data_IF_392282079308
#
_entry.id   IF_392282079308
#
_cell.length_a   1.000
_cell.length_b   1.000
_cell.length_c   1.000
_cell.angle_alpha   90.00
_cell.angle_beta   90.00
_cell.angle_gamma   90.00
#
_symmetry.space_group_name_H-M   'P 1'
#
loop_
_entity.id
_entity.type
_entity.pdbx_description
1 polymer ?
#
# COMPACT_ATOMS: atom_id res chain seq x y z
N UNK A 1 2.87 33.03 -16.27
CA UNK A 1 2.07 33.24 -14.64
C UNK A 1 1.21 33.57 -14.45
N UNK A 2 0.50 34.89 -14.95
CA UNK A 2 -0.56 35.55 -14.65
C UNK A 2 -2.27 34.72 -14.96
N UNK A 3 -1.91 34.31 -16.23
CA UNK A 3 -3.16 33.18 -16.82
C UNK A 3 -3.27 32.20 -16.24
N UNK A 4 -2.08 31.33 -15.61
CA UNK A 4 -2.49 30.28 -14.40
C UNK A 4 -3.03 30.50 -13.39
N UNK A 5 -2.30 31.25 -12.61
CA UNK A 5 -2.89 32.05 -10.89
C UNK A 5 -4.40 32.63 -10.91
N UNK A 6 -5.07 33.02 -12.25
CA UNK A 6 -6.09 33.45 -12.91
C UNK A 6 -7.12 32.20 -12.56
N UNK A 7 -6.68 31.53 -13.43
CA UNK A 7 -7.52 29.86 -13.70
C UNK A 7 -7.27 29.18 -12.69
N UNK A 8 -6.54 29.02 -11.71
CA UNK A 8 -6.98 28.80 -10.42
C UNK A 8 -7.47 29.21 -9.20
N UNK A 9 -7.62 30.27 -9.25
CA UNK A 9 -8.89 30.95 -8.67
C UNK A 9 -10.38 30.38 -9.03
N UNK A 10 -10.89 29.99 -10.41
CA UNK A 10 -12.28 30.09 -10.58
C UNK A 10 -12.33 28.49 -11.18
N UNK A 11 -11.13 27.84 -11.49
CA UNK A 11 -11.09 26.27 -11.50
C UNK A 11 -11.33 25.22 -10.51
N UNK A 12 -11.61 24.45 -10.50
CA UNK A 12 -11.90 23.28 -9.01
C UNK A 12 -11.15 21.93 -9.55
N UNK A 13 -10.62 21.95 -10.74
CA UNK A 13 -9.74 20.70 -11.35
C UNK A 13 -8.55 21.23 -12.38
N UNK A 14 -7.32 20.41 -12.37
CA UNK A 14 -5.80 20.39 -12.76
C UNK A 14 -6.07 19.24 -13.11
N UNK A 15 -5.68 18.89 -14.47
CA UNK A 15 -5.28 17.98 -15.16
C UNK A 15 -4.08 18.11 -15.40
N UNK A 16 -2.72 17.09 -15.00
CA UNK A 16 -1.45 17.49 -15.30
C UNK A 16 -0.77 15.95 -15.71
N UNK A 17 0.41 16.01 -16.22
CA UNK A 17 1.55 14.78 -16.38
C UNK A 17 2.52 15.07 -15.20
N UNK A 18 3.54 13.90 -14.63
CA UNK A 18 4.23 14.71 -13.96
C UNK A 18 5.81 15.62 -14.41
N UNK A 19 5.26 16.07 -15.59
CA UNK A 19 5.63 17.33 -15.86
C UNK A 19 5.56 19.13 -15.11
N UNK A 20 4.41 18.71 -14.39
CA UNK A 20 4.08 19.46 -13.53
C UNK A 20 4.89 19.80 -12.17
N UNK A 21 6.39 19.79 -12.52
CA UNK A 21 7.56 21.03 -11.55
C UNK A 21 7.05 21.87 -11.54
N UNK A 22 5.86 22.94 -12.34
CA UNK A 22 6.08 24.48 -11.95
C UNK A 22 5.93 24.56 -10.68
N UNK A 23 6.00 25.18 -9.13
CA UNK A 23 5.60 25.67 -8.01
C UNK A 23 3.89 25.92 -7.76
N UNK A 24 3.24 25.38 -8.21
CA UNK A 24 1.73 24.98 -7.83
C UNK A 24 2.04 25.22 -6.20
N UNK A 25 1.56 26.18 -5.92
CA UNK A 25 1.11 26.84 -4.17
C UNK A 25 -0.46 26.74 -4.30
N UNK A 26 -1.25 26.06 -4.46
CA UNK A 26 -2.88 25.90 -4.33
C UNK A 26 -2.75 25.53 -2.82
N UNK A 27 -3.35 26.68 -1.57
CA UNK A 27 -3.10 26.10 -0.61
C UNK A 27 -4.54 24.60 -0.23
N UNK A 28 -5.60 25.06 -1.22
CA UNK A 28 -6.95 24.05 -0.61
C UNK A 28 -7.30 23.26 -1.30
N UNK A 29 -6.03 22.38 -1.59
CA UNK A 29 -6.01 21.01 -2.59
C UNK A 29 -6.56 19.62 -1.86
N UNK A 30 -7.88 19.34 -1.96
CA UNK A 30 -8.63 18.50 -1.37
C UNK A 30 -7.96 16.92 -2.08
N UNK A 31 -7.54 16.86 -3.13
CA UNK A 31 -7.77 15.76 -3.69
C UNK A 31 -6.79 15.66 -4.44
N UNK A 32 -5.94 14.71 -4.72
CA UNK A 32 -4.33 14.25 -5.87
C UNK A 32 -5.13 12.83 -6.28
N UNK A 33 -4.93 12.89 -7.47
CA UNK A 33 -5.76 11.35 -8.07
C UNK A 33 -4.42 11.13 -9.27
N UNK A 34 -4.01 10.20 -8.79
CA UNK A 34 -2.74 9.50 -9.88
C UNK A 34 -3.58 8.20 -10.65
N UNK A 35 -3.47 8.75 -12.30
CA UNK A 35 -4.13 7.65 -12.83
C UNK A 35 -2.77 6.69 -13.22
N UNK A 36 -3.30 5.41 -13.21
CA UNK A 36 -2.01 4.47 -13.20
C UNK A 36 -0.81 5.16 -12.32
N UNK A 37 0.03 3.90 -12.32
CA UNK A 37 1.43 3.48 -10.72
C UNK A 37 2.38 4.85 -11.28
N UNK A 38 2.66 5.82 -10.40
CA UNK A 38 3.98 6.59 -10.45
C UNK A 38 5.03 5.46 -10.48
N UNK A 39 5.93 6.29 -10.87
CA UNK A 39 7.53 5.76 -11.53
C UNK A 39 8.10 5.39 -10.22
N UNK A 40 7.98 6.41 -9.39
CA UNK A 40 8.83 6.53 -8.34
C UNK A 40 8.14 7.02 -6.97
N UNK A 41 7.94 6.39 -6.20
CA UNK A 41 7.25 6.78 -4.63
C UNK A 41 7.77 8.10 -4.44
N UNK A 42 9.15 8.59 -4.23
CA UNK A 42 9.54 9.70 -3.85
C UNK A 42 8.93 11.27 -4.36
N UNK A 43 8.40 10.72 -6.26
CA UNK A 43 7.74 11.36 -7.09
C UNK A 43 6.12 12.07 -6.66
N UNK A 44 5.87 10.37 -6.18
CA UNK A 44 4.52 10.21 -5.85
C UNK A 44 4.46 11.12 -4.08
N UNK A 45 5.22 10.93 -3.90
CA UNK A 45 5.00 11.48 -2.36
C UNK A 45 4.96 12.79 -2.33
N UNK A 46 5.79 13.78 -3.49
CA UNK A 46 6.29 15.05 -3.19
C UNK A 46 4.37 15.53 -3.94
N UNK A 47 4.60 15.00 -5.33
CA UNK A 47 2.80 15.07 -6.15
C UNK A 47 1.57 14.98 -4.99
N UNK A 48 1.58 14.22 -4.10
CA UNK A 48 0.60 14.45 -2.78
C UNK A 48 0.74 15.08 -1.91
N UNK A 49 2.18 15.78 -1.69
CA UNK A 49 2.19 16.95 -0.59
C UNK A 49 1.86 17.92 -0.85
N UNK A 50 0.97 18.09 -1.96
CA UNK A 50 0.34 19.84 -2.07
C UNK A 50 -1.01 19.32 -1.67
N UNK A 51 -1.49 18.18 -1.05
CA UNK A 51 -2.66 18.38 -0.45
C UNK A 51 -2.94 19.28 1.49
N UNK A 52 -3.27 19.69 1.27
CA UNK A 52 -3.77 19.75 2.95
C UNK A 52 -2.71 20.94 3.69
N UNK A 53 -2.36 22.28 2.69
CA UNK A 53 -1.45 22.87 2.94
C UNK A 53 -2.51 23.88 4.25
N UNK A 54 -3.86 23.89 4.00
CA UNK A 54 -4.83 24.55 4.67
C UNK A 54 -4.67 24.37 6.02
N UNK A 55 -3.95 22.80 6.54
CA UNK A 55 -4.18 22.35 7.73
C UNK A 55 -5.58 21.41 7.48
N UNK A 56 -6.59 21.23 6.77
CA UNK A 56 -7.28 20.65 6.40
C UNK A 56 -7.03 19.42 5.91
N UNK A 57 -7.99 18.03 6.30
CA UNK A 57 -7.64 16.78 5.26
C UNK A 57 -8.04 17.07 4.17
N UNK A 58 -7.04 16.20 3.45
CA UNK A 58 -7.39 15.69 1.59
C UNK A 58 -6.77 14.32 1.66
N UNK A 59 -7.45 13.56 0.82
CA UNK A 59 -7.18 12.22 0.13
C UNK A 59 -6.01 12.48 -1.33
N UNK A 60 -4.99 11.04 -1.16
CA UNK A 60 -4.33 11.12 -2.06
C UNK A 60 -5.03 9.33 -2.20
N UNK A 61 -4.38 9.28 -3.71
CA UNK A 61 -5.58 8.16 -4.52
C UNK A 61 -4.83 7.73 -5.75
N UNK A 62 -4.23 6.67 -5.82
CA UNK A 62 -3.61 5.84 -6.97
C UNK A 62 -4.97 4.85 -7.22
N UNK A 63 -5.17 5.29 -8.67
CA UNK A 63 -6.18 4.60 -9.57
C UNK A 63 -5.68 3.25 -10.81
N UNK A 64 -5.16 2.25 -10.50
CA UNK A 64 -4.35 1.42 -11.22
C UNK A 64 -5.34 0.13 -11.22
N UNK A 65 -4.67 -0.51 -12.80
CA UNK A 65 -5.32 -1.77 -13.34
C UNK A 65 -5.27 -2.85 -11.78
N UNK A 66 -6.04 -3.61 -11.73
CA UNK A 66 -5.94 -4.21 -9.93
C UNK A 66 -4.71 -5.47 -10.50
N UNK A 67 -3.90 -5.67 -9.95
CA UNK A 67 -3.12 -6.73 -9.98
C UNK A 67 -3.62 -7.83 -9.52
N UNK A 68 -3.56 -8.86 -11.03
CA UNK A 68 -4.67 -10.16 -10.14
C UNK A 68 -3.26 -11.31 -10.32
N UNK A 69 -3.33 -11.92 -9.36
CA UNK A 69 -2.32 -12.81 -8.41
C UNK A 69 -1.19 -13.00 -8.45
N UNK A 70 -0.98 -14.02 -7.40
CA UNK A 70 0.05 -14.27 -6.97
C UNK A 70 1.53 -14.88 -7.63
N UNK A 71 0.81 -14.91 -9.06
CA UNK A 71 2.44 -14.24 -10.32
C UNK A 71 1.83 -13.70 -11.31
N UNK A 72 2.02 -12.05 -11.68
CA UNK A 72 2.27 -11.66 -12.66
C UNK A 72 1.75 -10.14 -11.99
N UNK A 73 2.26 -9.31 -11.21
CA UNK A 73 2.24 -7.80 -11.47
C UNK A 73 1.42 -7.70 -13.15
N UNK A 74 0.08 -6.95 -13.43
CA UNK A 74 0.10 -6.57 -14.64
C UNK A 74 1.34 -5.37 -15.61
N UNK A 75 1.23 -5.75 -16.74
CA UNK A 75 2.50 -5.26 -17.34
C UNK A 75 2.98 -3.61 -17.03
N UNK A 76 2.01 -3.02 -16.75
CA UNK A 76 1.97 -1.69 -15.96
C UNK A 76 2.45 -1.80 -14.99
N UNK A 77 2.64 -2.45 -13.56
CA UNK A 77 3.03 -2.98 -12.64
C UNK A 77 4.41 -3.64 -12.70
N UNK A 78 4.87 -4.03 -13.74
CA UNK A 78 5.93 -4.87 -13.92
C UNK A 78 7.54 -3.90 -14.48
N UNK A 79 6.31 -2.67 -15.02
CA UNK A 79 7.26 -1.75 -15.74
C UNK A 79 7.90 -1.05 -14.38
N UNK A 80 7.38 -1.12 -13.46
CA UNK A 80 7.64 0.23 -12.12
C UNK A 80 8.71 -0.83 -11.82
N UNK A 81 10.20 -0.10 -11.70
CA UNK A 81 11.16 -0.79 -11.19
C UNK A 81 11.46 -0.30 -9.89
N UNK A 82 10.52 0.60 -9.19
CA UNK A 82 10.83 1.13 -8.22
C UNK A 82 10.23 0.18 -6.52
N UNK A 83 11.22 -0.49 -5.84
CA UNK A 83 10.84 -1.38 -5.12
C UNK A 83 9.93 -0.86 -4.18
N UNK A 84 10.27 0.29 -3.72
CA UNK A 84 9.64 1.09 -2.55
C UNK A 84 7.36 1.25 -3.26
N UNK A 85 7.81 1.52 -4.53
CA UNK A 85 6.43 1.94 -5.11
C UNK A 85 5.61 0.76 -5.27
N UNK A 86 6.30 -0.38 -5.64
CA UNK A 86 5.93 -1.47 -5.75
C UNK A 86 5.30 -2.07 -4.20
N UNK A 87 6.14 -1.84 -3.30
CA UNK A 87 5.32 -2.36 -1.59
C UNK A 87 4.59 -1.13 -1.33
N UNK A 88 4.45 -0.29 -1.59
CA UNK A 88 3.40 1.07 -1.64
C UNK A 88 2.53 0.42 -1.95
N UNK A 89 2.04 0.07 -3.58
CA UNK A 89 1.16 -0.42 -4.11
C UNK A 89 0.73 -1.39 -3.32
N UNK A 90 1.24 -2.58 -3.02
CA UNK A 90 0.84 -4.09 -2.51
C UNK A 90 0.51 -3.92 -1.26
N UNK A 91 0.37 -2.68 -0.36
CA UNK A 91 -0.38 -2.57 0.60
C UNK A 91 -0.09 -3.52 1.80
N UNK A 92 1.58 -3.84 2.00
CA UNK A 92 2.03 -4.90 3.00
C UNK A 92 2.06 -4.09 3.63
N UNK A 93 2.67 -3.06 3.90
CA UNK A 93 2.49 -2.35 5.34
C UNK A 93 2.24 -0.49 5.35
N UNK A 94 1.93 -0.41 6.15
CA UNK A 94 1.50 0.99 6.71
C UNK A 94 1.97 2.36 5.58
N UNK A 95 1.14 2.84 4.89
CA UNK A 95 1.76 3.76 3.73
C UNK A 95 2.93 4.54 4.24
N UNK A 96 2.19 5.25 5.96
CA UNK A 96 3.66 6.14 6.16
C UNK A 96 4.44 5.16 6.47
N UNK A 97 4.84 4.04 6.80
CA UNK A 97 5.97 3.42 6.65
C UNK A 97 6.80 3.70 5.77
N UNK A 98 6.25 3.27 4.26
CA UNK A 98 6.97 2.88 2.73
C UNK A 98 7.43 4.55 2.49
N UNK A 99 6.54 5.90 3.17
CA UNK A 99 6.53 7.04 2.44
C UNK A 99 7.80 7.45 3.51
N UNK A 100 8.18 7.30 4.86
CA UNK A 100 8.96 7.81 5.98
C UNK A 100 10.31 7.00 5.19
N UNK A 101 10.30 5.93 4.84
CA UNK A 101 11.63 5.17 5.02
C UNK A 101 12.00 5.74 3.71
N UNK A 102 11.43 5.50 2.26
CA UNK A 102 11.37 6.17 0.84
C UNK A 102 12.12 7.94 1.17
N UNK A 103 11.25 9.08 2.00
CA UNK A 103 11.65 10.22 1.85
C UNK A 103 12.90 10.58 2.50
N UNK A 104 13.06 10.40 3.98
CA UNK A 104 14.14 10.54 4.77
C UNK A 104 14.94 9.34 5.32
N UNK A 105 14.23 8.46 5.17
CA UNK A 105 15.36 7.31 5.38
C UNK A 105 14.82 6.34 6.57
N UNK A 106 13.84 7.29 7.34
CA UNK A 106 13.17 6.68 8.88
C UNK A 106 12.58 5.34 8.46
N UNK A 107 13.22 4.27 9.59
CA UNK A 107 12.39 3.24 10.04
C UNK A 107 11.41 3.27 11.21
N UNK A 108 10.15 3.66 10.37
CA UNK A 108 8.97 3.25 11.54
C UNK A 108 8.73 2.34 12.18
N UNK A 109 8.35 1.88 13.11
CA UNK A 109 8.07 0.38 14.34
C UNK A 109 6.34 0.97 14.10
N UNK A 110 6.14 -0.17 13.01
CA UNK A 110 4.77 -0.12 13.38
C UNK A 110 3.81 0.76 12.68
N UNK A 111 2.72 1.18 12.91
CA UNK A 111 1.41 2.06 12.11
C UNK A 111 1.35 3.38 11.81
N UNK A 112 0.19 3.60 11.74
CA UNK A 112 -0.07 5.39 12.05
C UNK A 112 -0.13 5.35 13.30
N UNK A 113 0.75 6.71 13.78
CA UNK A 113 0.53 6.91 15.19
C UNK A 113 -0.84 7.82 15.46
N UNK A 114 -1.08 7.80 17.10
CA UNK A 114 -2.28 8.56 17.66
C UNK A 114 -2.39 9.85 17.29
N UNK A 115 -1.82 10.58 16.56
CA UNK A 115 -1.61 12.06 16.24
C UNK A 115 -1.74 11.92 14.80
N UNK A 116 -1.80 10.72 14.30
CA UNK A 116 -1.89 10.93 12.10
C UNK A 116 -3.50 10.15 11.65
N UNK A 117 -3.58 10.99 10.95
CA UNK A 117 -4.39 10.36 9.93
C UNK A 117 -4.38 9.12 9.81
N UNK A 118 -5.05 7.86 10.05
CA UNK A 118 -4.88 6.91 9.41
C UNK A 118 -4.64 6.36 7.90
N UNK A 119 -4.16 5.62 7.37
CA UNK A 119 -4.08 5.15 6.13
C UNK A 119 -4.84 4.11 5.93
N UNK A 120 -4.96 4.08 4.45
CA UNK A 120 -6.53 2.22 4.26
C UNK A 120 -5.67 1.01 4.44
N UNK A 121 -4.12 1.17 4.61
CA UNK A 121 -3.66 -0.45 5.45
C UNK A 121 -3.88 -0.65 6.67
N UNK A 122 -3.92 0.63 7.74
CA UNK A 122 -4.25 1.21 8.71
C UNK A 122 -5.52 0.72 9.37
N UNK A 123 -6.48 1.35 8.43
CA UNK A 123 -7.63 1.06 8.93
C UNK A 123 -7.77 -0.14 8.87
N UNK A 124 -7.79 -1.51 7.42
CA UNK A 124 -7.71 -2.55 7.67
C UNK A 124 -7.21 -3.75 8.35
N UNK A 125 -6.35 -3.01 9.38
CA UNK A 125 -5.69 -4.03 10.26
C UNK A 125 -4.60 -4.75 9.66
N UNK A 126 -4.23 -4.43 8.52
CA UNK A 126 -3.21 -4.77 7.52
C UNK A 126 -2.05 -4.89 7.67
N UNK A 127 -1.26 -4.49 8.92
CA UNK A 127 0.46 -3.80 9.12
C UNK A 127 0.79 -4.72 9.38
N UNK A 128 2.00 -5.69 9.10
CA UNK A 128 3.03 -6.57 9.94
C UNK A 128 3.57 -5.76 10.67
N UNK A 129 3.28 -5.54 12.18
CA UNK A 129 4.07 -5.56 13.35
C UNK A 129 5.61 -6.95 13.36
N UNK A 130 6.28 -6.15 13.06
CA UNK A 130 7.80 -7.08 13.26
C UNK A 130 7.54 -7.63 14.66
N UNK A 131 7.23 -7.08 15.19
CA UNK A 131 7.10 -7.72 17.18
C UNK A 131 6.17 -9.66 16.88
N UNK A 132 5.74 -9.93 15.59
CA UNK A 132 4.60 -10.92 16.15
C UNK A 132 4.90 -11.69 14.40
N UNK A 133 5.59 -12.48 13.92
CA UNK A 133 5.98 -13.36 13.23
C UNK A 133 5.62 -14.65 13.44
N UNK A 134 4.70 -14.73 14.40
CA UNK A 134 3.81 -15.70 14.78
C UNK A 134 2.24 -16.09 14.32
N UNK A 135 2.05 -15.03 13.90
CA UNK A 135 0.78 -14.52 14.17
C UNK A 135 -0.51 -14.14 12.23
N UNK A 136 0.38 -15.45 11.50
CA UNK A 136 -0.67 -15.43 10.55
C UNK A 136 -1.92 -16.76 10.57
N UNK A 137 -2.89 -16.45 11.37
CA UNK A 137 -3.81 -17.16 11.33
C UNK A 137 -4.02 -17.36 9.68
N UNK A 138 -3.80 -18.56 8.87
CA UNK A 138 -4.39 -18.50 7.64
C UNK A 138 -6.16 -18.71 7.73
N UNK A 139 -6.52 -17.63 6.81
CA UNK A 139 -8.13 -17.66 6.98
C UNK A 139 -8.42 -19.18 6.53
N UNK A 140 -9.36 -19.62 6.68
CA UNK A 140 -9.71 -21.27 6.96
C UNK A 140 -10.42 -21.05 5.52
N UNK A 141 -11.13 -22.38 4.71
CA UNK A 141 -11.78 -22.68 4.22
C UNK A 141 -11.27 -23.86 2.91
N UNK A 142 -12.17 -24.62 2.21
CA UNK A 142 -13.37 -25.24 2.99
C UNK A 142 -13.35 -26.64 3.67
N UNK A 143 -13.91 -27.60 4.29
CA UNK A 143 -14.28 -28.72 4.67
C UNK A 143 -13.77 -29.95 3.47
N UNK A 144 -13.42 -30.88 4.10
CA UNK A 144 -13.64 -32.16 3.34
C UNK A 144 -13.38 -33.19 4.74
N UNK A 145 -14.26 -33.31 4.88
CA UNK A 145 -14.35 -34.86 5.15
C UNK A 145 -14.46 -36.10 4.34
N UNK A 146 -13.34 -37.13 4.57
CA UNK A 146 -13.76 -38.81 4.72
C UNK A 146 -12.83 -39.42 5.67
N UNK A 147 -13.11 -39.75 6.45
CA UNK A 147 -13.20 -41.41 6.52
C UNK A 147 -12.45 -41.94 7.29
N UNK A 148 -12.64 -41.86 8.12
CA UNK A 148 -11.85 -43.21 9.61
C UNK A 148 -11.94 -44.59 9.10
N UNK A 149 -10.52 -44.73 9.00
CA UNK A 149 -10.44 -46.45 9.53
C UNK A 149 -9.26 -46.81 10.32
N UNK A 150 -9.98 -47.45 11.26
CA UNK A 150 -9.13 -48.03 12.50
C UNK A 150 -9.07 -49.35 12.03
N UNK A 151 -7.37 -49.67 12.12
CA UNK A 151 -7.31 -51.10 12.06
C UNK A 151 -6.00 -51.14 13.06
N UNK A 152 -6.52 -51.46 14.42
CA UNK A 152 -6.25 -51.79 15.27
C UNK A 152 -5.33 -53.36 15.03
N UNK A 153 -3.67 -53.63 15.35
CA UNK A 153 -3.53 -55.25 15.33
C UNK A 153 -2.37 -55.03 16.19
N UNK A 154 -2.72 -55.27 17.42
CA UNK A 154 -1.05 -55.45 18.03
C UNK A 154 -0.70 -56.84 18.32
N UNK A 155 0.68 -56.49 18.60
CA UNK A 155 1.18 -57.67 19.89
C UNK A 155 2.11 -59.09 18.96
N UNK A 156 3.61 -58.93 19.50
CA UNK A 156 4.01 -59.86 19.70
C UNK A 156 4.53 -60.56 18.33
N UNK A 157 6.16 -61.32 18.67
CA UNK A 157 6.97 -61.32 19.93
C UNK A 157 8.24 -62.30 19.06
N UNK A 158 9.58 -62.07 19.35
CA UNK A 158 10.54 -63.01 19.79
C UNK A 158 11.09 -63.44 18.37
N UNK A 159 12.08 -63.35 18.19
CA UNK A 159 13.56 -64.98 18.60
C UNK A 159 14.06 -65.21 16.92
N UNK A 160 15.35 -64.89 17.01
CA UNK A 160 16.10 -66.06 16.43
C UNK A 160 15.91 -66.93 15.37
N UNK A 161 16.66 -66.66 14.16
CA UNK A 161 18.04 -67.34 13.42
C UNK A 161 18.32 -66.74 12.39
#
# INVERSE_FOLDING_TARGET
>A
RRRMQSWMTTKRLIVATNALGLGINVPDVRFVIHVGIPYQVRAFAQESGRLGRDGRQGTSTIICKAMKGQQGFTQEAQSVRDEEMVEYIRGTRCRRFVLDKAMDGRIREGGCQDDEEMCDVCIRGGHVQESNVMAIRPMMGPESITNEATDEEGNGTEHER
#
